data_IF_892909615009
#
_entry.id   IF_892909615009
#
_cell.length_a   1.000
_cell.length_b   1.000
_cell.length_c   1.000
_cell.angle_alpha   90.00
_cell.angle_beta   90.00
_cell.angle_gamma   90.00
#
_symmetry.space_group_name_H-M   'P 1'
#
loop_
_entity.id
_entity.type
_entity.pdbx_description
1 polymer ?
#
# COMPACT_ATOMS: atom_id res chain seq x y z
N UNK A 1 16.86 -20.58 -3.09
CA UNK A 1 16.34 -20.01 -4.07
C UNK A 1 16.25 -18.20 -3.83
N UNK A 2 16.86 -17.27 -4.62
CA UNK A 2 17.06 -15.93 -3.97
C UNK A 2 15.68 -15.38 -3.83
N UNK A 3 15.70 -14.40 -3.51
CA UNK A 3 14.29 -13.38 -4.01
C UNK A 3 14.05 -13.02 -5.46
N UNK A 4 14.86 -12.54 -6.20
CA UNK A 4 15.22 -12.45 -7.56
C UNK A 4 14.49 -13.03 -8.47
N UNK A 5 14.91 -15.49 -7.86
CA UNK A 5 14.68 -15.95 -8.60
C UNK A 5 13.42 -16.07 -8.16
N UNK A 6 12.59 -16.16 -7.28
CA UNK A 6 11.58 -16.31 -6.75
C UNK A 6 10.82 -15.72 -7.51
N UNK A 7 10.99 -14.02 -7.18
CA UNK A 7 9.90 -13.58 -7.86
C UNK A 7 9.76 -13.56 -9.18
N UNK A 8 10.73 -14.00 -10.10
CA UNK A 8 10.75 -14.62 -11.84
C UNK A 8 9.44 -15.66 -11.93
N UNK A 9 9.47 -16.12 -10.89
CA UNK A 9 8.32 -17.30 -10.29
C UNK A 9 7.26 -17.19 -9.85
N UNK A 10 7.04 -16.07 -8.93
CA UNK A 10 6.29 -15.55 -8.01
C UNK A 10 4.76 -15.41 -9.27
N UNK A 11 4.52 -14.87 -10.00
CA UNK A 11 3.57 -14.81 -10.96
C UNK A 11 1.95 -13.99 -10.25
N UNK A 12 1.78 -14.53 -8.99
CA UNK A 12 0.41 -13.37 -8.81
C UNK A 12 0.44 -13.18 -6.86
N UNK A 13 -0.24 -12.18 -7.01
CA UNK A 13 0.15 -11.33 -5.62
C UNK A 13 -0.86 -10.77 -4.47
N UNK A 14 -1.08 -10.89 -3.74
CA UNK A 14 -2.08 -10.10 -3.19
C UNK A 14 -1.73 -8.86 -2.59
N UNK A 15 -2.37 -7.80 -3.08
CA UNK A 15 -2.37 -6.45 -2.26
C UNK A 15 -2.99 -6.05 -1.42
N UNK A 16 -2.82 -5.14 -0.43
CA UNK A 16 -4.06 -4.84 0.68
C UNK A 16 -3.94 -3.41 1.32
N UNK A 17 -4.51 -2.30 0.78
CA UNK A 17 -4.90 -1.25 1.00
C UNK A 17 -5.94 -1.33 2.64
N UNK A 18 -5.21 -0.40 3.81
CA UNK A 18 -6.05 -0.70 4.74
C UNK A 18 -5.45 0.26 5.76
N UNK A 19 -6.42 1.22 6.24
CA UNK A 19 -6.20 2.62 6.90
C UNK A 19 -7.42 3.26 7.66
N UNK A 20 -7.12 4.00 7.68
CA UNK A 20 -7.84 5.24 8.56
C UNK A 20 -9.30 5.63 7.18
N UNK A 21 -8.76 6.09 6.26
CA UNK A 21 -9.85 5.95 5.09
C UNK A 21 -10.82 4.93 4.67
N UNK A 22 -10.26 3.75 5.24
CA UNK A 22 -11.68 3.06 5.19
C UNK A 22 -13.11 3.29 6.02
N UNK A 23 -12.72 4.35 7.10
CA UNK A 23 -13.45 4.82 7.46
C UNK A 23 -15.19 5.26 6.94
N UNK A 24 -14.61 6.46 6.08
CA UNK A 24 -15.41 7.65 5.42
C UNK A 24 -16.02 6.66 4.22
N UNK A 25 -14.72 5.57 3.72
CA UNK A 25 -15.44 5.33 2.52
C UNK A 25 -15.55 5.58 1.29
N UNK A 26 -15.17 6.73 1.13
CA UNK A 26 -15.47 7.66 -0.03
C UNK A 26 -16.47 8.72 0.22
N UNK A 27 -16.48 8.83 1.50
CA UNK A 27 -18.00 9.27 1.61
C UNK A 27 -17.61 10.50 3.05
N UNK A 28 -17.70 11.85 2.82
CA UNK A 28 -17.49 12.78 3.86
C UNK A 28 -18.39 13.82 3.78
N UNK A 29 -19.33 13.46 5.16
CA UNK A 29 -20.87 14.76 5.46
C UNK A 29 -21.32 14.88 4.35
N UNK A 30 -21.76 13.80 4.22
CA UNK A 30 -23.09 13.07 2.87
C UNK A 30 -22.71 13.42 2.00
N UNK A 31 -21.11 13.77 1.11
CA UNK A 31 -20.57 13.97 -0.24
C UNK A 31 -19.58 12.88 -0.25
N UNK A 32 -20.20 12.32 -1.36
CA UNK A 32 -19.29 11.25 -2.13
C UNK A 32 -18.05 11.91 -3.17
N UNK A 33 -17.16 11.21 -3.08
CA UNK A 33 -16.11 11.48 -4.06
C UNK A 33 -16.06 10.72 -5.18
N UNK A 34 -15.34 11.30 -6.02
CA UNK A 34 -15.25 10.37 -7.48
C UNK A 34 -14.25 9.53 -8.08
N UNK A 35 -13.32 10.06 -7.03
CA UNK A 35 -11.92 9.23 -6.94
C UNK A 35 -11.43 8.10 -6.07
N UNK A 36 -10.49 7.91 -5.93
CA UNK A 36 -10.01 6.27 -4.93
C UNK A 36 -10.23 6.57 -3.62
N UNK A 37 -10.51 5.66 -3.19
CA UNK A 37 -11.10 5.96 -1.92
C UNK A 37 -10.16 6.17 -0.79
N UNK A 38 -9.30 5.58 -0.51
CA UNK A 38 -7.78 6.00 -0.21
C UNK A 38 -7.30 7.39 -0.15
N UNK A 39 -8.01 8.21 -1.16
CA UNK A 39 -7.46 9.90 -0.82
C UNK A 39 -8.55 10.37 -0.63
N UNK A 40 -9.33 10.18 0.59
CA UNK A 40 -10.37 10.74 0.70
C UNK A 40 -10.29 11.77 1.45
N UNK A 41 -8.82 11.51 2.54
CA UNK A 41 -8.31 13.03 3.28
C UNK A 41 -7.92 13.97 2.24
N UNK A 42 -7.43 14.03 1.07
CA UNK A 42 -7.05 14.68 0.35
C UNK A 42 -8.15 15.48 -0.56
N UNK A 43 -8.88 14.33 -0.84
CA UNK A 43 -10.29 15.03 -1.80
C UNK A 43 -11.19 15.88 -1.05
N UNK A 44 -11.19 15.64 -0.01
CA UNK A 44 -12.38 16.30 0.51
C UNK A 44 -11.03 18.15 1.77
N UNK A 45 -10.04 17.42 1.76
CA UNK A 45 -8.86 18.36 3.09
C UNK A 45 -9.28 18.69 4.02
N UNK A 46 -9.97 17.13 4.51
CA UNK A 46 -9.46 16.91 6.13
C UNK A 46 -9.36 17.36 6.61
N UNK A 47 -8.80 18.66 7.66
CA UNK A 47 -8.21 18.79 8.51
C UNK A 47 -7.69 17.82 9.32
N UNK A 48 -6.64 17.66 9.69
CA UNK A 48 -5.72 16.51 10.42
C UNK A 48 -6.71 16.41 11.70
N UNK A 49 -6.87 17.28 12.50
CA UNK A 49 -7.73 17.46 13.25
C UNK A 49 -8.71 16.43 13.64
N UNK A 50 -9.35 16.38 12.53
CA UNK A 50 -10.83 15.56 12.30
C UNK A 50 -10.43 14.60 11.63
N UNK A 51 -9.98 14.32 10.76
CA UNK A 51 -9.34 13.07 10.35
C UNK A 51 -8.64 12.07 11.05
N UNK A 52 -7.71 12.59 11.85
CA UNK A 52 -6.67 12.03 13.29
C UNK A 52 -7.75 11.50 14.33
N UNK A 53 -9.10 11.90 14.36
CA UNK A 53 -9.76 11.49 15.61
C UNK A 53 -10.51 10.25 15.19
N UNK A 54 -10.50 10.02 13.42
CA UNK A 54 -11.21 8.82 13.04
C UNK A 54 -10.72 7.57 13.84
N UNK A 55 -9.20 7.62 14.34
CA UNK A 55 -8.45 6.47 15.18
C UNK A 55 -9.61 6.13 16.08
N UNK A 56 -9.87 6.60 17.05
CA UNK A 56 -10.99 6.76 17.95
C UNK A 56 -12.19 5.57 17.33
N UNK A 57 -12.00 5.42 16.27
CA UNK A 57 -13.86 4.64 16.25
C UNK A 57 -12.97 3.29 15.40
N UNK A 58 -12.00 3.85 15.09
CA UNK A 58 -11.16 2.58 14.29
C UNK A 58 -11.35 1.30 15.01
N UNK A 59 -11.92 0.32 15.18
CA UNK A 59 -12.30 -0.99 16.06
C UNK A 59 -12.22 -2.12 15.39
N UNK A 60 -11.65 -2.63 13.96
CA UNK A 60 -11.95 -3.95 13.06
C UNK A 60 -11.92 -5.08 13.82
N UNK A 61 -13.45 -5.26 14.68
CA UNK A 61 -13.73 -6.59 15.06
C UNK A 61 -13.94 -7.98 14.69
N UNK A 62 -13.98 -7.66 13.24
CA UNK A 62 -13.98 -8.71 12.34
C UNK A 62 -12.26 -8.97 11.33
N UNK A 63 -11.57 -8.74 11.84
CA UNK A 63 -10.20 -8.74 11.14
C UNK A 63 -9.27 -10.51 11.73
N UNK A 64 -9.24 -10.89 10.44
CA UNK A 64 -8.68 -11.88 10.85
C UNK A 64 -7.63 -12.44 10.10
N UNK A 65 -6.27 -12.05 10.31
CA UNK A 65 -4.88 -12.26 9.26
C UNK A 65 -4.65 -13.68 8.84
N UNK A 66 -5.48 -14.62 9.06
CA UNK A 66 -5.13 -15.68 8.94
C UNK A 66 -6.41 -16.38 7.95
N UNK A 67 -7.36 -15.32 7.69
CA UNK A 67 -7.97 -15.69 7.02
C UNK A 67 -7.57 -14.98 5.68
N UNK A 68 -7.12 -13.90 5.75
CA UNK A 68 -6.55 -13.08 4.72
C UNK A 68 -5.56 -13.68 3.68
N UNK A 69 -4.59 -14.51 4.73
CA UNK A 69 -3.61 -15.06 4.66
C UNK A 69 -4.09 -16.44 3.59
N UNK A 70 -5.10 -17.10 4.22
CA UNK A 70 -5.73 -18.61 3.60
C UNK A 70 -6.23 -18.39 2.19
N UNK A 71 -7.09 -17.05 2.00
CA UNK A 71 -7.57 -16.59 0.78
C UNK A 71 -6.60 -16.43 -0.24
N UNK A 72 -5.79 -15.54 0.27
CA UNK A 72 -4.53 -15.27 -1.06
C UNK A 72 -4.02 -16.50 -1.54
N UNK A 73 -4.06 -17.88 -0.49
CA UNK A 73 -3.32 -18.82 -0.71
C UNK A 73 -4.66 -19.99 -1.76
N UNK A 74 -5.89 -19.80 -1.21
CA UNK A 74 -6.41 -20.44 -1.86
C UNK A 74 -6.70 -20.02 -2.88
N UNK A 75 -6.94 -18.23 -3.46
CA UNK A 75 -7.07 -17.74 -5.27
C UNK A 75 -5.09 -18.03 -5.61
N UNK A 76 -4.15 -18.65 -5.18
CA UNK A 76 -3.08 -18.74 -5.52
C UNK A 76 -1.83 -17.82 -5.82
N UNK A 77 -1.83 -16.87 -5.39
CA UNK A 77 -1.12 -15.94 -4.89
C UNK A 77 0.05 -16.70 -4.25
N UNK A 78 1.15 -16.33 -4.68
CA UNK A 78 2.72 -16.90 -3.56
C UNK A 78 3.38 -15.37 -2.48
N UNK A 79 2.50 -14.26 -3.03
CA UNK A 79 2.95 -13.15 -1.87
C UNK A 79 1.36 -11.96 -1.64
N UNK A 80 1.87 -11.41 -0.36
CA UNK A 80 1.05 -10.26 -0.07
C UNK A 80 1.83 -9.27 0.38
N UNK A 81 1.03 -8.01 -0.58
CA UNK A 81 2.19 -6.48 0.04
C UNK A 81 0.49 -5.51 1.05
N UNK A 82 1.06 -5.21 1.88
CA UNK A 82 0.08 -5.02 3.00
C UNK A 82 0.86 -3.34 3.10
N UNK A 83 -0.48 -2.29 2.80
CA UNK A 83 -0.26 -0.67 3.15
C UNK A 83 0.95 -1.02 5.04
N UNK A 84 2.05 -0.81 5.15
CA UNK A 84 2.20 -0.52 6.55
C UNK A 84 2.13 1.20 6.84
N UNK A 85 2.06 1.91 6.13
CA UNK A 85 1.29 3.39 5.84
C UNK A 85 1.44 3.67 4.74
N UNK A 86 0.01 4.61 4.59
CA UNK A 86 -0.64 5.16 3.12
C UNK A 86 -0.01 6.81 3.18
N UNK A 87 -0.47 7.52 2.46
CA UNK A 87 -0.10 8.72 2.70
C UNK A 87 -0.98 10.02 3.67
N UNK A 88 -1.87 9.11 4.01
CA UNK A 88 -2.19 9.83 5.48
C UNK A 88 -1.71 9.60 6.70
N UNK A 89 -0.75 9.01 6.68
CA UNK A 89 0.20 8.86 7.35
C UNK A 89 0.06 8.29 8.89
N UNK A 90 -1.00 7.52 8.46
CA UNK A 90 -1.35 6.50 9.40
C UNK A 90 -0.69 5.08 9.58
N UNK A 91 -0.02 4.66 10.64
CA UNK A 91 0.82 3.05 10.87
C UNK A 91 -0.42 2.04 11.07
N UNK A 92 -0.06 0.73 10.23
CA UNK A 92 -0.84 -0.05 10.06
C UNK A 92 -0.17 -1.28 11.28
N UNK A 93 0.75 -0.66 11.98
CA UNK A 93 1.52 -1.53 12.80
C UNK A 93 1.88 -0.48 14.04
N UNK A 94 2.64 -1.35 15.24
CA UNK A 94 2.84 -0.57 16.72
C UNK A 94 4.48 0.35 16.06
N UNK A 95 4.14 1.56 15.95
CA UNK A 95 5.53 2.57 15.39
C UNK A 95 5.73 3.18 17.13
N UNK A 96 7.29 3.62 17.18
CA UNK A 96 7.54 3.94 18.30
C UNK A 96 7.91 5.46 17.90
N UNK A 97 7.88 5.62 16.62
CA UNK A 97 8.61 6.77 16.14
C UNK A 97 7.22 8.07 16.33
N UNK A 98 6.05 7.46 15.97
CA UNK A 98 4.48 8.29 15.77
C UNK A 98 3.69 7.48 17.12
N UNK A 99 2.64 7.92 17.85
CA UNK A 99 1.44 7.87 18.03
C UNK A 99 0.38 7.46 17.52
N UNK A 100 0.41 7.98 16.24
CA UNK A 100 -0.78 7.69 14.97
C UNK A 100 -0.65 6.36 14.37
N UNK A 101 -0.64 6.01 15.05
CA UNK A 101 -0.47 4.18 14.84
C UNK A 101 -1.74 3.38 15.04
N UNK A 102 -2.37 2.12 14.76
CA UNK A 102 -3.18 1.60 14.71
C UNK A 102 -3.39 0.75 16.86
N UNK A 103 -2.02 0.71 17.04
CA UNK A 103 -2.22 0.20 18.56
C UNK A 103 -2.55 1.56 19.30
N UNK A 104 -1.76 2.33 19.31
CA UNK A 104 -1.67 3.69 19.95
C UNK A 104 -3.07 4.55 19.89
N UNK A 105 -3.32 4.95 19.00
CA UNK A 105 -4.37 5.49 18.88
C UNK A 105 -5.97 4.91 18.24
N UNK A 106 -6.02 3.39 18.76
CA UNK A 106 -7.21 3.40 18.39
C UNK A 106 -7.97 2.42 19.60
N UNK A 107 -9.08 1.99 20.17
CA UNK A 107 -9.66 0.93 20.53
C UNK A 107 -9.14 -0.14 20.36
N UNK A 108 -8.75 -0.58 19.08
CA UNK A 108 -8.51 -2.05 18.95
C UNK A 108 -7.08 -2.73 19.21
N UNK A 109 -6.21 -1.62 19.74
CA UNK A 109 -4.53 -1.98 20.37
C UNK A 109 -4.03 -3.15 19.56
N UNK A 110 -4.14 -3.63 18.11
CA UNK A 110 -3.34 -4.98 17.89
C UNK A 110 -2.62 -4.37 16.96
N UNK A 111 -1.24 -5.52 17.09
CA UNK A 111 -0.46 -4.78 15.67
C UNK A 111 -0.67 -5.71 14.50
N UNK A 112 -1.58 -5.23 13.32
CA UNK A 112 -2.19 -5.93 12.32
C UNK A 112 -0.93 -6.34 11.85
N UNK A 113 0.12 -5.64 11.37
CA UNK A 113 1.20 -6.21 10.39
C UNK A 113 2.08 -7.40 11.23
N UNK A 114 2.15 -7.17 12.65
CA UNK A 114 2.91 -8.55 13.05
C UNK A 114 1.83 -9.46 12.85
N UNK A 115 0.81 -9.97 13.21
CA UNK A 115 -0.43 -10.97 12.79
C UNK A 115 -0.66 -10.89 11.72
N UNK A 116 -0.45 -10.68 10.22
CA UNK A 116 0.21 -10.71 8.86
C UNK A 116 0.99 -11.67 9.01
N UNK A 117 2.04 -10.91 9.46
CA UNK A 117 3.60 -11.72 9.51
C UNK A 117 3.54 -12.57 9.89
N UNK A 118 3.23 -13.02 11.45
CA UNK A 118 2.91 -14.52 12.00
C UNK A 118 1.95 -15.48 11.37
N UNK A 119 0.82 -15.24 10.36
CA UNK A 119 -0.23 -15.39 9.65
C UNK A 119 0.92 -16.16 8.31
N UNK A 120 1.67 -15.15 7.55
CA UNK A 120 2.18 -15.26 6.03
C UNK A 120 3.50 -16.18 6.41
N UNK A 121 4.46 -16.96 7.76
CA UNK A 121 4.81 -17.03 7.48
C UNK A 121 4.78 -18.44 8.03
N UNK A 122 3.59 -18.82 9.26
CA UNK A 122 2.92 -20.15 9.16
C UNK A 122 2.09 -20.79 7.80
N UNK A 123 1.79 -19.92 6.85
CA UNK A 123 1.56 -20.28 5.50
C UNK A 123 2.67 -20.62 4.62
N UNK A 124 3.72 -20.19 4.80
CA UNK A 124 4.66 -20.27 3.65
C UNK A 124 4.55 -18.74 2.44
N UNK A 125 4.04 -18.11 2.96
CA UNK A 125 3.54 -17.00 1.74
C UNK A 125 4.66 -16.59 2.40
N UNK A 126 4.95 -15.52 0.91
CA UNK A 126 6.13 -14.21 0.93
C UNK A 126 5.19 -12.67 1.68
N UNK A 127 5.77 -12.18 2.64
CA UNK A 127 5.48 -10.60 3.08
C UNK A 127 6.02 -9.75 2.33
N UNK A 128 5.50 -9.03 0.80
CA UNK A 128 5.83 -7.54 1.09
C UNK A 128 5.17 -6.56 1.90
N UNK A 129 5.59 -5.29 1.93
CA UNK A 129 5.22 -4.06 2.34
C UNK A 129 5.12 -2.59 1.91
N UNK A 130 3.85 -2.42 1.87
CA UNK A 130 3.94 -0.61 1.47
C UNK A 130 4.17 0.17 2.09
N UNK A 131 5.10 0.80 1.45
CA UNK A 131 5.01 2.08 2.78
C UNK A 131 4.99 3.46 1.69
N UNK A 132 4.40 4.65 1.67
CA UNK A 132 4.55 6.17 1.29
C UNK A 132 5.66 7.04 2.08
N UNK A 133 6.79 7.02 1.33
CA UNK A 133 8.06 7.71 1.57
C UNK A 133 8.19 9.02 1.18
N UNK A 134 7.36 9.44 0.41
CA UNK A 134 7.24 10.79 0.13
C UNK A 134 6.16 11.20 1.05
N UNK A 135 5.17 11.00 0.54
CA UNK A 135 4.07 12.06 0.95
C UNK A 135 3.13 11.56 2.55
N UNK A 136 3.38 12.26 3.33
CA UNK A 136 2.67 12.07 4.75
C UNK A 136 1.55 13.21 5.01
N UNK A 137 0.70 13.73 4.73
CA UNK A 137 -0.14 14.30 4.80
C UNK A 137 -0.44 14.47 6.66
N UNK A 138 0.24 13.68 7.58
CA UNK A 138 0.24 13.87 8.90
C UNK A 138 1.20 15.24 9.46
N UNK A 139 2.41 15.08 8.41
CA UNK A 139 3.77 15.95 8.93
C UNK A 139 3.35 17.65 7.96
N UNK A 140 3.51 18.31 8.82
CA UNK A 140 4.33 19.61 8.04
C UNK A 140 5.23 19.95 7.32
N UNK A 141 5.99 19.20 7.06
CA UNK A 141 6.75 18.73 6.09
C UNK A 141 6.68 17.53 5.17
N UNK A 142 5.55 16.97 5.25
CA UNK A 142 5.17 15.62 4.19
C UNK A 142 5.47 15.93 2.84
N UNK A 143 6.11 15.04 2.16
CA UNK A 143 6.61 15.72 0.57
C UNK A 143 4.97 15.98 -0.90
N UNK A 144 5.41 16.36 -1.66
CA UNK A 144 4.54 17.04 -2.59
C UNK A 144 4.15 17.98 -2.97
N UNK A 145 4.56 19.23 -2.11
CA UNK A 145 4.86 20.33 -1.84
C UNK A 145 5.24 20.94 -3.66
N UNK A 146 6.02 20.33 -4.21
CA UNK A 146 6.79 21.00 -5.50
C UNK A 146 5.69 20.12 -6.67
N UNK A 147 4.85 19.55 -6.32
CA UNK A 147 4.06 18.31 -7.72
C UNK A 147 2.69 18.86 -7.75
N UNK A 148 2.48 20.24 -6.95
CA UNK A 148 0.91 20.60 -7.28
C UNK A 148 -0.34 19.74 -7.21
N UNK A 149 -0.89 20.25 -8.28
CA UNK A 149 -2.13 19.51 -8.37
C UNK A 149 -2.44 17.47 -8.81
N UNK A 150 -2.61 16.95 -8.24
CA UNK A 150 -3.13 15.54 -8.25
C UNK A 150 -3.98 15.28 -9.96
N UNK A 151 -4.47 14.15 -10.61
CA UNK A 151 -4.86 13.62 -11.48
C UNK A 151 -6.88 14.57 -11.10
N UNK A 152 -6.81 14.47 -10.21
CA UNK A 152 -8.25 15.40 -9.38
C UNK A 152 -8.49 16.78 -9.82
N UNK A 153 -7.71 16.90 -10.20
CA UNK A 153 -7.55 18.72 -10.70
C UNK A 153 -7.80 19.65 -9.36
N UNK A 154 -8.58 20.80 -9.78
CA UNK A 154 -8.53 21.66 -8.45
C UNK A 154 -9.28 21.11 -6.68
N UNK A 155 -9.11 19.82 -7.06
CA UNK A 155 -10.23 18.61 -5.86
C UNK A 155 -8.75 18.90 -4.86
N UNK A 156 -7.85 17.93 -5.60
CA UNK A 156 -6.72 17.39 -4.91
C UNK A 156 -5.39 17.99 -5.17
N UNK A 157 -4.44 18.17 -4.43
CA UNK A 157 -3.20 18.37 -4.39
C UNK A 157 -1.88 17.44 -3.77
N UNK A 158 -0.77 17.01 -4.17
CA UNK A 158 0.05 16.24 -3.66
C UNK A 158 0.34 15.95 -1.92
N UNK A 159 0.12 17.26 -1.58
CA UNK A 159 1.06 17.46 -0.23
C UNK A 159 -0.90 17.79 0.55
N UNK A 160 -0.46 18.20 2.26
CA UNK A 160 -1.76 18.49 2.84
C UNK A 160 -1.17 20.04 2.78
N UNK A 161 -2.00 20.73 2.09
CA UNK A 161 -1.81 22.17 1.74
C UNK A 161 -3.06 23.12 2.51
N UNK A 162 -3.99 22.03 3.02
CA UNK A 162 -4.75 22.82 3.90
C UNK A 162 -4.44 23.08 5.58
N UNK A 163 -3.80 21.95 6.11
CA UNK A 163 -3.71 22.10 7.46
C UNK A 163 -1.83 22.94 7.03
N UNK A 164 -1.38 22.71 6.32
CA UNK A 164 -0.03 23.35 6.48
C UNK A 164 0.35 23.84 5.03
N UNK A 165 -0.36 25.73 4.71
CA UNK A 165 -0.44 26.17 3.66
C UNK A 165 0.83 26.87 3.09
N UNK A 166 2.02 26.87 4.14
CA UNK A 166 3.48 27.36 3.55
C UNK A 166 4.58 26.68 2.49
N UNK A 167 3.82 26.21 1.57
CA UNK A 167 4.24 24.72 0.97
C UNK A 167 5.91 25.69 0.66
N UNK A 168 5.96 27.09 0.74
CA UNK A 168 7.79 27.41 0.25
C UNK A 168 8.19 27.09 1.43
N UNK A 169 7.92 26.84 2.58
CA UNK A 169 8.63 26.73 3.62
C UNK A 169 9.00 25.00 4.37
N UNK A 170 8.32 24.63 3.46
CA UNK A 170 8.67 22.68 3.88
C UNK A 170 10.15 22.54 3.03
N UNK A 171 10.64 21.80 4.45
CA UNK A 171 11.69 20.85 4.34
C UNK A 171 11.48 19.56 4.29
N UNK A 172 11.53 18.57 2.89
CA UNK A 172 10.96 17.28 3.46
C UNK A 172 11.93 16.57 4.07
N UNK A 173 13.55 16.76 4.07
CA UNK A 173 14.32 16.76 5.29
C UNK A 173 14.46 16.10 6.63
N UNK A 174 13.38 17.46 7.12
CA UNK A 174 12.73 17.13 8.56
C UNK A 174 11.60 16.11 8.26
N UNK A 175 11.53 15.35 7.46
CA UNK A 175 9.91 14.06 7.47
C UNK A 175 10.90 13.10 7.24
N UNK A 176 11.77 13.45 6.53
CA UNK A 176 12.68 12.29 6.06
C UNK A 176 13.45 11.39 7.46
N UNK A 177 14.35 12.71 7.98
CA UNK A 177 15.07 12.18 8.78
C UNK A 177 14.21 11.98 10.13
N UNK A 178 13.16 12.62 10.81
CA UNK A 178 12.60 12.60 11.69
C UNK A 178 11.59 11.22 11.86
N UNK A 179 10.93 10.66 10.43
CA UNK A 179 9.81 10.06 10.68
C UNK A 179 10.02 8.74 9.43
N UNK A 180 10.69 9.04 8.24
CA UNK A 180 10.23 8.15 7.16
C UNK A 180 11.64 7.20 7.61
N UNK A 181 12.96 7.74 7.73
CA UNK A 181 13.63 6.77 8.28
C UNK A 181 13.43 5.90 9.15
N UNK A 182 13.38 6.06 10.22
CA UNK A 182 12.78 5.55 11.60
C UNK A 182 12.01 4.92 11.52
N UNK A 183 10.82 5.32 10.91
CA UNK A 183 9.73 4.17 10.29
C UNK A 183 10.15 2.69 9.75
N UNK A 184 10.76 3.37 7.88
CA UNK A 184 10.90 2.08 7.34
C UNK A 184 12.18 1.30 8.33
N UNK A 185 13.15 2.27 9.27
CA UNK A 185 13.74 0.87 9.99
C UNK A 185 12.91 -0.10 10.91
N UNK A 186 11.87 0.54 11.53
CA UNK A 186 11.55 -0.56 12.29
C UNK A 186 10.16 -1.23 11.42
N UNK A 187 9.87 -1.03 10.04
CA UNK A 187 9.11 -2.36 9.10
C UNK A 187 10.12 -3.41 9.29
N UNK A 188 11.49 -2.83 8.37
CA UNK A 188 12.62 -3.84 8.06
C UNK A 188 13.01 -4.61 9.19
N UNK A 189 13.10 -4.39 10.04
CA UNK A 189 13.69 -5.18 11.64
C UNK A 189 13.03 -6.21 12.40
N UNK A 190 11.43 -5.44 12.47
CA UNK A 190 10.60 -6.12 13.26
C UNK A 190 9.88 -7.21 13.16
N UNK A 191 9.64 -7.50 11.78
CA UNK A 191 8.53 -8.14 11.45
C UNK A 191 8.97 -9.03 10.79
N UNK A 192 10.29 -9.81 10.73
CA UNK A 192 10.66 -10.81 10.30
C UNK A 192 11.43 -10.95 8.73
N UNK A 193 11.68 -11.93 7.69
CA UNK A 193 11.57 -11.46 6.29
C UNK A 193 10.66 -11.12 5.72
N UNK A 194 11.08 -9.44 4.80
CA UNK A 194 10.33 -8.95 3.93
C UNK A 194 11.24 -9.38 2.64
N UNK A 195 10.21 -10.02 2.23
CA UNK A 195 10.28 -10.24 0.51
C UNK A 195 10.41 -8.81 -0.54
N UNK A 196 9.68 -8.30 -0.54
CA UNK A 196 9.64 -6.83 -1.01
C UNK A 196 9.37 -5.61 -0.53
N UNK A 197 9.86 -4.19 -0.79
CA UNK A 197 9.33 -3.20 -0.01
C UNK A 197 8.75 -2.66 -1.67
N UNK A 198 7.75 -2.06 -1.61
CA UNK A 198 7.00 -1.16 -2.36
C UNK A 198 6.96 0.02 -1.99
N UNK A 199 7.62 1.44 -2.54
CA UNK A 199 7.49 2.64 -2.43
C UNK A 199 7.01 3.27 -3.64
N UNK A 200 6.12 4.54 -2.95
CA UNK A 200 5.31 5.21 -3.73
C UNK A 200 5.66 6.52 -3.88
N UNK A 201 5.19 7.19 -5.37
CA UNK A 201 5.15 8.61 -5.73
C UNK A 201 5.86 9.72 -5.28
N UNK A 202 7.39 8.99 -5.91
CA UNK A 202 8.91 10.23 -5.47
C UNK A 202 8.44 11.65 -6.15
N UNK A 203 8.87 12.33 -5.62
CA UNK A 203 8.29 13.69 -5.89
C UNK A 203 9.32 14.75 -5.30
N UNK A 204 9.94 15.17 -4.09
CA UNK A 204 10.80 16.34 -3.49
C UNK A 204 12.14 15.11 -2.96
N UNK A 205 11.59 14.16 -2.81
CA UNK A 205 12.85 12.81 -2.33
C UNK A 205 14.06 13.27 -3.60
N UNK A 206 15.55 13.17 -2.38
CA UNK A 206 16.44 13.77 -3.55
C UNK A 206 16.92 12.30 -4.19
N UNK A 207 17.88 12.28 -4.93
CA UNK A 207 18.49 11.29 -5.31
C UNK A 207 19.84 10.56 -3.81
N UNK A 208 20.02 11.44 -2.95
CA UNK A 208 20.69 10.96 -1.93
C UNK A 208 19.90 9.81 -1.16
N UNK A 209 18.65 10.86 -0.72
CA UNK A 209 17.74 9.93 0.19
C UNK A 209 17.01 8.98 -0.48
N UNK A 210 16.56 8.99 -1.68
CA UNK A 210 16.64 7.49 -2.28
C UNK A 210 17.41 6.68 -2.46
N UNK A 211 18.55 6.87 -2.29
CA UNK A 211 19.72 5.76 -2.25
C UNK A 211 19.76 5.17 -0.60
N UNK A 212 19.93 6.63 -0.27
CA UNK A 212 20.22 5.86 1.59
C UNK A 212 18.79 5.29 2.13
N UNK A 213 17.55 5.53 1.36
CA UNK A 213 16.53 4.39 1.79
C UNK A 213 16.63 2.52 1.01
N UNK A 214 17.41 2.83 -0.32
CA UNK A 214 17.56 1.41 -1.15
C UNK A 214 18.51 0.61 -0.15
N UNK A 215 19.87 1.43 0.39
CA UNK A 215 20.94 0.72 0.99
C UNK A 215 20.35 0.60 2.65
N UNK A 216 19.37 0.84 3.10
CA UNK A 216 19.20 0.99 4.45
C UNK A 216 17.85 -0.67 4.46
N UNK A 217 17.46 -0.79 3.31
CA UNK A 217 16.13 -1.85 2.72
C UNK A 217 17.79 -3.23 2.95
N UNK A 218 18.80 -3.01 1.87
CA UNK A 218 19.96 -4.24 1.54
C UNK A 218 20.56 -3.98 2.87
N UNK A 219 20.71 -3.44 4.12
CA UNK A 219 21.36 -3.66 5.17
C UNK A 219 20.54 -4.18 5.67
N UNK A 220 19.45 -3.94 6.12
CA UNK A 220 18.65 -4.72 7.37
C UNK A 220 17.96 -6.27 6.81
N UNK A 221 17.76 -6.09 5.56
CA UNK A 221 16.88 -7.12 4.29
C UNK A 221 17.63 -7.23 3.10
N UNK A 222 18.69 -8.30 3.42
CA UNK A 222 19.88 -8.38 2.28
C UNK A 222 19.12 -8.41 0.94
N UNK A 223 17.96 -9.70 1.05
CA UNK A 223 16.92 -10.07 -0.03
C UNK A 223 16.17 -9.82 -0.93
N UNK A 224 15.24 -8.64 0.32
CA UNK A 224 14.38 -7.95 0.27
C UNK A 224 14.31 -6.85 -1.00
N UNK A 225 13.87 -7.30 -2.24
CA UNK A 225 13.07 -6.32 -3.14
C UNK A 225 12.70 -5.17 -3.15
N UNK A 226 13.46 -4.26 -3.60
CA UNK A 226 12.81 -2.69 -3.46
C UNK A 226 12.26 -2.24 -4.91
N UNK A 227 10.71 -1.81 -5.17
CA UNK A 227 10.30 -1.39 -6.42
C UNK A 227 10.96 -0.31 -7.62
N UNK A 228 10.48 -0.30 -8.42
CA UNK A 228 11.47 1.06 -8.88
C UNK A 228 10.77 2.88 -8.67
N UNK A 229 9.72 2.46 -8.08
CA UNK A 229 8.86 3.62 -7.65
C UNK A 229 9.73 4.20 -6.31
N UNK A 230 10.93 3.90 -5.58
CA UNK A 230 11.56 4.42 -4.54
C UNK A 230 12.26 5.84 -5.03
N UNK A 231 12.17 6.09 -6.26
CA UNK A 231 12.74 7.26 -7.03
C UNK A 231 14.16 7.21 -7.35
N UNK A 232 14.17 8.42 -8.47
CA UNK A 232 15.90 8.50 -8.77
C UNK A 232 16.70 7.68 -9.66
N UNK A 233 15.96 6.47 -10.30
CA UNK A 233 17.06 5.24 -10.88
C UNK A 233 16.71 4.05 -10.25
N UNK A 234 16.96 4.38 -9.22
CA UNK A 234 17.10 2.65 -7.79
C UNK A 234 15.65 2.07 -8.20
N UNK A 235 16.11 0.73 -7.58
CA UNK A 235 15.17 -0.24 -7.38
C UNK A 235 15.40 -1.45 -7.73
N UNK A 236 14.98 -2.97 -7.80
CA UNK A 236 15.73 -3.93 -8.12
C UNK A 236 14.86 -4.62 -9.16
N UNK A 237 13.30 -3.88 -9.30
CA UNK A 237 12.35 -4.68 -9.97
C UNK A 237 11.42 -3.40 -10.28
N UNK A 238 10.57 -3.30 -12.02
CA UNK A 238 9.89 -2.19 -12.21
C UNK A 238 8.56 -2.65 -11.64
N UNK A 239 7.80 -1.54 -11.32
CA UNK A 239 6.60 -1.43 -10.94
C UNK A 239 5.76 -0.54 -12.36
N UNK A 240 4.98 -1.60 -13.16
CA UNK A 240 4.00 -0.28 -14.16
C UNK A 240 3.36 0.67 -13.50
N UNK A 241 2.80 1.27 -14.61
CA UNK A 241 1.53 2.21 -13.65
C UNK A 241 0.33 1.50 -13.42
N UNK A 242 -0.31 2.46 -12.44
CA UNK A 242 -1.56 1.94 -11.60
C UNK A 242 -2.89 1.10 -12.74
N UNK A 243 -2.84 0.16 -12.58
CA UNK A 243 -3.80 -0.95 -13.71
C UNK A 243 -3.96 -0.90 -15.22
N UNK A 244 -2.10 -0.26 -14.99
CA UNK A 244 -1.82 -0.72 -16.66
C UNK A 244 -1.43 -2.17 -17.25
N UNK A 245 -1.75 -2.75 -18.12
CA UNK A 245 -1.63 -4.15 -18.51
C UNK A 245 -0.66 -4.20 -19.65
N UNK A 246 0.62 -4.41 -19.96
CA UNK A 246 1.67 -4.04 -20.93
C UNK A 246 1.27 -5.32 -21.61
N UNK A 247 1.74 -5.31 -23.27
CA UNK A 247 1.76 -6.00 -24.14
C UNK A 247 2.93 -6.68 -24.66
N UNK A 248 4.00 -5.76 -24.46
CA UNK A 248 5.23 -6.04 -24.81
C UNK A 248 6.31 -7.38 -23.40
N UNK A 249 6.87 -7.99 -24.13
CA UNK A 249 7.35 -9.35 -23.06
C UNK A 249 8.46 -9.08 -22.24
N UNK A 250 8.71 -9.20 -20.85
CA UNK A 250 9.73 -7.96 -20.34
C UNK A 250 10.79 -9.34 -20.52
N UNK A 251 10.82 -10.54 -20.98
CA UNK A 251 12.15 -11.24 -20.80
C UNK A 251 12.80 -11.71 -19.02
N UNK A 252 13.62 -11.33 -18.98
CA UNK A 252 14.43 -11.37 -18.14
C UNK A 252 14.39 -10.21 -16.89
N UNK A 253 13.52 -9.73 -17.05
CA UNK A 253 13.51 -8.34 -16.28
C UNK A 253 12.85 -8.72 -15.17
N UNK A 254 12.89 -8.45 -13.79
CA UNK A 254 11.90 -8.50 -12.63
C UNK A 254 10.79 -7.46 -12.77
N UNK A 255 9.44 -7.61 -12.71
CA UNK A 255 8.47 -6.94 -13.65
C UNK A 255 7.12 -7.06 -12.98
N UNK A 256 6.97 -5.86 -12.35
CA UNK A 256 5.20 -5.99 -11.60
C UNK A 256 4.46 -5.46 -12.11
N UNK A 257 2.75 -5.58 -12.52
CA UNK A 257 1.57 -5.06 -12.37
C UNK A 257 0.97 -4.85 -11.38
N UNK A 258 0.74 -3.60 -10.52
CA UNK A 258 -0.54 -3.34 -9.90
C UNK A 258 -1.41 -3.33 -10.61
N UNK A 259 -2.48 -3.82 -9.78
CA UNK A 259 -4.04 -3.48 -10.38
C UNK A 259 -4.85 -3.46 -9.21
N UNK A 260 -5.97 -2.76 -9.02
CA UNK A 260 -7.41 -2.96 -8.22
C UNK A 260 -8.31 -3.89 -8.58
N UNK A 261 -9.14 -4.66 -8.05
CA UNK A 261 -10.09 -5.38 -8.47
C UNK A 261 -11.17 -4.81 -8.88
N UNK A 262 -11.73 -3.71 -8.06
CA UNK A 262 -12.58 -2.71 -8.63
C UNK A 262 -12.07 -1.69 -9.09
N UNK A 263 -12.50 -0.43 -9.15
CA UNK A 263 -12.17 0.64 -9.33
C UNK A 263 -10.82 1.70 -8.08
N UNK A 264 -10.90 1.10 -7.16
CA UNK A 264 -10.22 2.13 -6.19
C UNK A 264 -9.14 1.07 -5.48
N UNK A 265 -8.21 1.47 -4.57
CA UNK A 265 -7.38 1.13 -3.94
C UNK A 265 -7.97 0.46 -2.37
N UNK A 266 -8.18 1.32 -1.57
CA UNK A 266 -9.07 1.53 -0.76
C UNK A 266 -10.35 0.99 -0.36
N UNK A 267 -10.82 1.09 0.59
CA UNK A 267 -12.62 0.88 0.41
C UNK A 267 -13.31 1.79 0.21
N UNK A 268 -14.07 1.55 -0.81
CA UNK A 268 -15.34 2.74 -1.05
C UNK A 268 -16.59 2.16 -1.16
N UNK A 269 -17.70 2.63 -0.09
CA UNK A 269 -18.61 1.76 -0.30
C UNK A 269 -19.60 1.77 -1.22
N UNK A 270 -19.61 2.41 -2.02
CA UNK A 270 -20.74 2.77 -3.35
C UNK A 270 -20.27 2.73 -4.55
N UNK A 271 -18.30 1.59 -4.66
CA UNK A 271 -17.33 1.25 -5.34
C UNK A 271 -18.17 0.01 -6.06
N UNK A 272 -19.29 -0.26 -6.46
CA UNK A 272 -19.49 -1.73 -6.77
C UNK A 272 -18.98 -2.08 -8.39
N UNK A 273 -18.04 -1.98 -9.03
CA UNK A 273 -17.46 -2.43 -10.84
C UNK A 273 -16.40 -3.70 -10.31
N UNK A 274 -16.75 -4.91 -9.73
CA UNK A 274 -16.02 -5.53 -9.64
C UNK A 274 -15.33 -5.79 -10.63
N UNK A 275 -14.74 -6.66 -11.02
CA UNK A 275 -13.71 -7.27 -12.11
C UNK A 275 -14.21 -8.54 -11.81
N UNK A 276 -14.86 -9.25 -12.76
CA UNK A 276 -15.10 -11.06 -12.71
C UNK A 276 -13.95 -11.84 -12.83
N UNK A 277 -14.05 -12.46 -12.37
CA UNK A 277 -12.98 -14.14 -12.26
C UNK A 277 -12.73 -14.15 -13.11
N UNK A 278 -13.12 -14.37 -14.79
CA UNK A 278 -13.02 -14.70 -16.13
C UNK A 278 -11.67 -13.51 -16.35
N UNK A 279 -12.55 -12.24 -16.38
CA UNK A 279 -11.47 -11.09 -16.18
C UNK A 279 -9.86 -11.18 -15.29
N UNK A 280 -10.12 -11.64 -14.14
CA UNK A 280 -9.10 -11.36 -13.28
C UNK A 280 -7.93 -13.04 -14.07
N UNK A 281 -8.59 -13.93 -14.49
CA UNK A 281 -7.68 -15.15 -14.93
C UNK A 281 -6.65 -14.91 -16.25
N UNK A 282 -7.79 -13.69 -16.95
CA UNK A 282 -7.54 -13.25 -18.32
C UNK A 282 -6.44 -12.19 -18.67
N UNK A 283 -6.35 -11.64 -17.52
CA UNK A 283 -5.03 -10.53 -17.02
C UNK A 283 -3.63 -11.38 -16.50
N UNK A 284 -4.30 -11.86 -15.59
CA UNK A 284 -3.17 -12.51 -15.17
C UNK A 284 -2.61 -13.58 -15.84
N UNK A 285 -3.40 -13.85 -16.99
CA UNK A 285 -2.59 -14.88 -17.94
C UNK A 285 -1.72 -14.59 -18.74
N UNK A 286 -2.44 -13.11 -19.32
CA UNK A 286 -1.61 -12.38 -20.50
C UNK A 286 -0.52 -11.88 -19.80
N UNK A 287 -0.22 -11.33 -18.50
CA UNK A 287 0.84 -10.99 -17.93
C UNK A 287 2.01 -11.72 -17.65
N UNK A 288 1.49 -13.00 -17.35
CA UNK A 288 2.57 -14.19 -16.79
C UNK A 288 3.07 -14.77 -18.38
N UNK A 289 2.46 -14.30 -19.50
CA UNK A 289 2.70 -15.13 -20.44
C UNK A 289 3.94 -14.17 -21.01
N UNK A 290 4.10 -12.93 -20.28
CA UNK A 290 5.28 -11.67 -20.85
C UNK A 290 6.21 -11.57 -19.85
N UNK A 291 6.51 -12.42 -18.62
CA UNK A 291 6.96 -12.66 -17.67
C UNK A 291 6.78 -11.53 -16.65
N UNK A 292 5.56 -11.09 -16.60
CA UNK A 292 4.94 -9.85 -15.15
C UNK A 292 4.08 -10.70 -14.35
N UNK A 293 4.84 -10.16 -12.88
CA UNK A 293 4.14 -10.98 -11.94
C UNK A 293 2.42 -9.72 -11.95
N UNK A 294 1.46 -10.25 -11.62
CA UNK A 294 0.04 -9.35 -11.32
C UNK A 294 -0.12 -9.19 -9.95
N UNK A 295 -0.37 -8.18 -9.26
CA UNK A 295 -0.59 -7.92 -8.17
C UNK A 295 -1.75 -7.36 -7.96
N UNK A 296 -2.45 -8.52 -7.48
CA UNK A 296 -4.01 -7.28 -7.45
C UNK A 296 -4.52 -7.28 -5.69
N UNK A 297 -5.03 -5.59 -5.83
CA UNK A 297 -5.40 -5.34 -4.95
C UNK A 297 -6.55 -6.10 -4.15
N UNK A 298 -6.90 -5.96 -3.04
CA UNK A 298 -7.92 -5.93 -1.99
C UNK A 298 -8.19 -4.67 -0.65
N UNK A 299 -9.08 -3.74 -1.18
CA UNK A 299 -9.58 -3.26 0.54
C UNK A 299 -10.55 -3.43 1.09
N UNK A 300 -9.68 -3.57 2.76
CA UNK A 300 -10.64 -4.37 3.44
C UNK A 300 -11.85 -3.37 4.08
N UNK A 301 -12.67 -3.06 4.67
CA UNK A 301 -13.61 -2.50 5.04
C UNK A 301 -13.36 -1.76 6.73
N UNK A 302 -13.75 -1.61 7.33
CA UNK A 302 -13.49 -0.50 8.71
C UNK A 302 -13.89 -1.57 9.44
N UNK A 303 -14.68 -2.85 9.24
CA UNK A 303 -14.39 -3.78 10.06
C UNK A 303 -13.22 -4.95 9.97
N UNK A 304 -12.36 -5.02 9.37
CA UNK A 304 -11.42 -5.54 8.85
C UNK A 304 -11.52 -6.81 7.98
N UNK A 305 -13.30 -6.62 7.36
CA UNK A 305 -13.21 -8.07 6.23
C UNK A 305 -12.74 -7.65 4.69
N UNK A 306 -12.35 -8.41 3.97
CA UNK A 306 -12.18 -8.72 2.92
C UNK A 306 -13.51 -8.25 2.01
N UNK A 307 -13.93 -7.24 1.27
CA UNK A 307 -15.30 -7.07 0.78
C UNK A 307 -15.76 -8.74 0.01
N UNK A 308 -17.29 -8.63 0.60
CA UNK A 308 -17.79 -10.46 0.02
C UNK A 308 -17.70 -10.48 -1.52
N UNK A 309 -17.77 -9.10 -1.85
CA UNK A 309 -17.31 -9.77 -3.48
C UNK A 309 -16.18 -9.75 -4.13
N UNK A 310 -15.29 -9.47 -3.34
CA UNK A 310 -13.66 -9.58 -3.40
C UNK A 310 -13.40 -11.08 -3.29
N UNK A 311 -13.78 -11.49 -2.24
CA UNK A 311 -13.94 -12.65 -1.80
C UNK A 311 -14.58 -13.53 -2.18
N UNK A 312 -15.89 -13.58 -2.85
CA UNK A 312 -16.40 -14.44 -4.09
C UNK A 312 -15.57 -14.17 -5.60
N UNK A 313 -14.94 -13.47 -6.09
CA UNK A 313 -14.16 -13.74 -7.19
C UNK A 313 -13.07 -14.65 -6.65
N UNK A 314 -12.15 -13.97 -5.63
CA UNK A 314 -10.79 -14.56 -5.21
C UNK A 314 -11.12 -16.20 -4.97
N UNK A 315 -11.99 -16.55 -4.17
CA UNK A 315 -12.35 -17.86 -4.13
C UNK A 315 -12.63 -18.55 -5.62
N UNK A 316 -13.13 -17.77 -6.57
CA UNK A 316 -13.90 -18.16 -7.88
C UNK A 316 -12.90 -18.58 -8.38
N UNK A 317 -11.55 -17.95 -9.03
CA UNK A 317 -10.37 -17.46 -9.26
C UNK A 317 -9.67 -19.10 -9.15
N UNK A 318 -9.59 -19.00 -7.78
CA UNK A 318 -8.82 -20.28 -7.06
C UNK A 318 -9.16 -21.50 -7.57
N UNK A 319 -10.59 -22.01 -7.84
CA UNK A 319 -11.21 -23.18 -8.47
C UNK A 319 -10.55 -23.23 -9.67
N UNK A 320 -9.96 -22.63 -10.39
CA UNK A 320 -9.71 -22.48 -11.69
C UNK A 320 -8.62 -22.28 -12.21
N UNK A 321 -7.78 -22.84 -11.20
CA UNK A 321 -6.18 -22.51 -11.67
C UNK A 321 -5.90 -23.92 -12.50
#
# INVERSE_FOLDING_TARGET
>A
MTNKEWFKQAKFGMMIHWGLYCLPAGEWKGERMEDIGEWCQQFFRIPNREYHALAKAFNPVLFDAEEWVRLAKDAGMNYIVFTAKHHEGFCMYKSDVSPFNIVDATPFKRDVLRELSDACKKHGMKLGLYYSQELDWSEKNGGGYTSGKTWCGDKAYWTNNWDFPEDDKKDFSECFENKIKPQVKEILTQYGEIALIWFDTPGVITPEQSDELYQMVKTYQPNCLVNSRIGNGRGDYTSAGDNEIPDDDKGDMLFETPATLNDTWGYKSFDNNWKDADTVIRIKNHLNDRGINYLLNVGPDYLGRIPAPAEKILREVGKRK
#
